data_IF_369590820943
#
_entry.id   IF_369590820943
#
_cell.length_a   1.000
_cell.length_b   1.000
_cell.length_c   1.000
_cell.angle_alpha   90.00
_cell.angle_beta   90.00
_cell.angle_gamma   90.00
#
_symmetry.space_group_name_H-M   'P 1'
#
loop_
_entity.id
_entity.type
_entity.pdbx_description
1 polymer ?
#
# COMPACT_ATOMS: atom_id res chain seq x y z
N UNK A 1 0.21 22.90 -7.49
CA UNK A 1 1.27 21.69 -7.74
C UNK A 1 0.81 20.16 -7.23
N UNK A 2 -0.25 20.36 -6.37
CA UNK A 2 -1.37 19.59 -5.48
C UNK A 2 -2.21 18.48 -6.55
N UNK A 3 -2.25 19.16 -8.08
CA UNK A 3 -2.42 18.20 -8.62
C UNK A 3 -1.70 17.26 -9.17
N UNK A 4 -0.71 17.33 -9.17
CA UNK A 4 0.76 16.22 -9.63
C UNK A 4 0.77 15.30 -8.61
N UNK A 5 0.89 16.14 -7.31
CA UNK A 5 0.63 15.15 -6.35
C UNK A 5 -0.13 14.08 -6.10
N UNK A 6 -1.12 14.21 -6.26
CA UNK A 6 -2.70 13.58 -6.08
C UNK A 6 -2.52 12.04 -7.36
N UNK A 7 -1.79 12.85 -8.63
CA UNK A 7 -1.58 11.59 -9.77
C UNK A 7 -0.64 11.08 -8.94
N UNK A 8 0.08 11.49 -8.56
CA UNK A 8 1.66 10.82 -8.40
C UNK A 8 1.45 9.39 -7.22
N UNK A 9 0.26 10.07 -6.09
CA UNK A 9 0.24 9.18 -4.98
C UNK A 9 -0.90 8.16 -5.33
N UNK A 10 -1.86 8.04 -6.49
CA UNK A 10 -2.15 6.70 -7.18
C UNK A 10 -1.30 6.21 -8.26
N UNK A 11 -0.50 6.49 -9.24
CA UNK A 11 0.72 5.93 -9.69
C UNK A 11 1.43 5.45 -8.37
N UNK A 12 1.57 5.78 -7.36
CA UNK A 12 2.26 5.22 -5.97
C UNK A 12 1.63 3.99 -5.42
N UNK A 13 0.25 3.90 -5.51
CA UNK A 13 -1.01 2.87 -5.48
C UNK A 13 -0.84 1.91 -6.14
N UNK A 14 -1.35 2.48 -7.50
CA UNK A 14 -0.90 1.38 -8.39
C UNK A 14 0.08 0.23 -8.86
N UNK A 15 1.83 1.20 -8.37
CA UNK A 15 2.52 0.10 -8.40
C UNK A 15 2.69 -0.71 -6.95
N UNK A 16 1.90 0.00 -5.75
CA UNK A 16 1.75 -0.98 -4.99
C UNK A 16 0.93 -2.18 -5.04
N UNK A 17 -0.09 -2.15 -5.52
CA UNK A 17 -1.10 -3.08 -5.73
C UNK A 17 0.09 -4.20 -7.05
N UNK A 18 0.79 -3.67 -7.95
CA UNK A 18 1.26 -4.46 -8.85
C UNK A 18 2.37 -5.37 -8.22
N UNK A 19 3.02 -4.90 -7.04
CA UNK A 19 4.24 -5.49 -6.61
C UNK A 19 3.79 -6.81 -5.71
N UNK A 20 2.30 -5.72 -5.11
CA UNK A 20 2.04 -6.85 -3.63
C UNK A 20 1.40 -8.21 -4.47
N UNK A 21 0.60 -7.87 -5.73
CA UNK A 21 0.25 -8.82 -6.87
C UNK A 21 1.03 -10.09 -6.85
N UNK A 22 2.32 -9.46 -7.69
CA UNK A 22 3.16 -9.95 -8.08
C UNK A 22 4.02 -10.99 -6.42
N UNK A 23 4.06 -10.68 -5.78
CA UNK A 23 4.46 -11.30 -4.57
C UNK A 23 3.72 -12.27 -4.59
N UNK A 24 2.27 -12.23 -4.16
CA UNK A 24 1.42 -13.49 -4.42
C UNK A 24 1.37 -14.22 -5.40
N UNK A 25 1.53 -14.07 -6.18
CA UNK A 25 2.29 -15.21 -7.50
C UNK A 25 3.34 -15.58 -7.77
N UNK A 26 3.88 -15.56 -6.53
CA UNK A 26 5.50 -15.69 -6.10
C UNK A 26 6.42 -15.39 -7.21
N UNK A 27 6.32 -14.37 -7.74
CA UNK A 27 7.52 -13.54 -8.79
C UNK A 27 8.86 -13.46 -7.81
N UNK A 28 8.22 -12.59 -6.17
CA UNK A 28 9.75 -12.33 -5.57
C UNK A 28 9.58 -13.32 -4.18
N UNK A 29 10.92 -13.80 -4.25
CA UNK A 29 11.11 -14.43 -3.62
C UNK A 29 11.73 -13.95 -2.58
N UNK A 30 12.15 -12.98 -2.10
CA UNK A 30 13.22 -11.96 -1.21
C UNK A 30 12.46 -10.76 -1.55
N UNK A 31 11.36 -10.18 -1.38
CA UNK A 31 10.58 -8.89 -1.42
C UNK A 31 10.53 -8.81 -0.10
N UNK A 32 11.52 -7.57 0.79
CA UNK A 32 10.54 -7.62 1.95
C UNK A 32 9.73 -7.04 2.54
N UNK A 33 9.25 -7.11 3.55
CA UNK A 33 7.79 -7.08 4.55
C UNK A 33 8.01 -5.30 4.15
N UNK A 34 8.98 -5.13 4.32
CA UNK A 34 9.14 -3.19 4.74
C UNK A 34 8.99 -2.93 3.25
N UNK A 35 9.47 -3.09 2.15
CA UNK A 35 9.12 -2.30 0.91
C UNK A 35 7.66 -2.44 1.03
N UNK A 36 6.70 -3.56 1.09
CA UNK A 36 5.66 -3.58 0.82
C UNK A 36 5.02 -2.55 1.09
N UNK A 37 5.68 -1.96 3.13
CA UNK A 37 4.66 -0.86 3.48
C UNK A 37 5.16 0.55 3.31
N UNK A 38 6.77 0.58 3.34
CA UNK A 38 7.29 1.93 2.90
C UNK A 38 6.44 2.31 1.72
N UNK A 39 6.52 1.98 0.50
CA UNK A 39 6.28 2.15 -0.70
C UNK A 39 4.60 2.90 -1.04
N UNK A 40 3.58 2.18 0.06
CA UNK A 40 2.37 2.60 -0.19
C UNK A 40 2.17 3.67 1.69
N UNK A 41 2.69 3.79 2.13
CA UNK A 41 3.30 4.91 3.01
C UNK A 41 3.55 6.21 2.34
N UNK A 42 4.60 6.14 1.82
CA UNK A 42 5.04 7.59 0.86
C UNK A 42 3.54 7.85 0.29
N UNK A 43 3.25 6.95 -0.36
CA UNK A 43 2.35 7.14 -1.19
C UNK A 43 0.86 7.71 -0.96
N UNK A 44 0.32 7.41 0.92
CA UNK A 44 -0.31 7.91 1.70
C UNK A 44 0.50 9.27 1.75
N UNK A 45 1.09 10.02 2.47
CA UNK A 45 2.00 10.92 2.49
C UNK A 45 1.80 12.04 1.53
N UNK A 46 1.82 11.44 0.30
CA UNK A 46 1.48 12.45 -0.92
C UNK A 46 0.75 12.85 -0.52
N UNK A 47 -0.58 11.78 -0.88
CA UNK A 47 -1.60 11.89 -0.64
C UNK A 47 -2.55 13.10 0.22
N UNK A 48 -2.24 12.74 1.12
CA UNK A 48 -2.61 13.99 2.43
C UNK A 48 -2.44 15.14 1.79
N UNK A 49 -1.15 15.65 1.38
CA UNK A 49 -0.69 17.16 1.29
C UNK A 49 -0.80 17.30 -0.12
N UNK A 50 -1.65 16.57 -1.08
CA UNK A 50 -2.08 16.86 -2.55
C UNK A 50 -3.84 17.40 -2.59
N UNK A 51 -3.75 17.88 -3.54
CA UNK A 51 -5.02 18.96 -3.85
C UNK A 51 -6.59 18.25 -3.87
N UNK A 52 -7.33 18.73 -3.36
CA UNK A 52 -8.75 18.36 -2.91
C UNK A 52 -9.23 17.64 -3.89
N UNK A 53 -9.86 16.17 -4.39
CA UNK A 53 -10.19 15.98 -5.40
C UNK A 53 -10.01 14.13 -5.47
N UNK A 54 -11.01 13.29 -6.84
CA UNK A 54 -11.47 12.27 -6.68
C UNK A 54 -9.86 11.78 -7.14
N UNK A 55 -8.81 12.19 -7.26
CA UNK A 55 -7.50 11.55 -7.34
C UNK A 55 -7.18 11.43 -5.72
N UNK A 56 -6.97 12.41 -5.35
CA UNK A 56 -6.74 12.42 -3.47
C UNK A 56 -7.59 11.20 -2.93
N UNK A 57 -8.84 11.29 -2.97
CA UNK A 57 -9.52 10.24 -2.42
C UNK A 57 -8.75 8.82 -2.97
N UNK A 58 -8.77 8.54 -4.03
CA UNK A 58 -8.22 7.28 -4.46
C UNK A 58 -6.97 7.39 -3.77
N UNK A 59 -6.05 7.98 -4.10
CA UNK A 59 -4.70 8.02 -2.94
C UNK A 59 -5.04 7.87 -1.82
N UNK A 60 -5.87 8.19 -1.14
CA UNK A 60 -5.79 8.04 0.38
C UNK A 60 -6.13 6.59 0.95
N UNK A 61 -7.46 6.23 0.02
CA UNK A 61 -8.13 5.17 0.25
C UNK A 61 -7.30 3.90 -0.15
N UNK A 62 -6.77 3.72 -1.51
CA UNK A 62 -5.75 2.97 -2.17
C UNK A 62 -4.55 2.23 -1.68
N UNK A 63 -3.94 3.54 -1.25
CA UNK A 63 -2.52 3.40 -0.17
C UNK A 63 -2.90 2.90 1.23
N UNK A 64 -3.92 3.45 1.80
CA UNK A 64 -4.51 3.14 3.15
C UNK A 64 -4.66 1.73 3.23
N UNK A 65 -5.81 1.27 1.81
CA UNK A 65 -5.71 -0.49 1.97
C UNK A 65 -5.04 -1.26 1.64
N UNK A 66 -3.81 -0.94 1.03
CA UNK A 66 -2.52 -1.82 0.87
C UNK A 66 -1.58 -1.71 2.14
N UNK A 67 -1.64 -0.74 2.95
CA UNK A 67 -0.85 -1.21 4.21
C UNK A 67 -1.60 -2.01 5.14
N UNK A 68 -2.90 -1.56 5.53
CA UNK A 68 -3.98 -2.18 6.10
C UNK A 68 -3.39 -3.94 5.47
N UNK A 69 -3.59 -4.43 4.40
CA UNK A 69 -3.10 -5.62 3.78
C UNK A 69 -2.26 -6.63 3.99
N UNK A 70 -1.21 -5.42 4.17
CA UNK A 70 0.07 -5.88 4.37
C UNK A 70 0.54 -6.29 5.25
N UNK A 71 0.32 -5.38 6.46
CA UNK A 71 0.67 -5.31 8.09
C UNK A 71 -0.32 -5.70 8.77
N UNK A 72 -1.81 -4.92 8.82
CA UNK A 72 -2.53 -5.57 9.71
C UNK A 72 -3.08 -6.93 9.33
N UNK A 73 -3.51 -7.49 8.10
CA UNK A 73 -4.04 -8.66 8.12
C UNK A 73 -3.13 -9.96 8.10
N UNK A 74 -2.32 -9.53 8.53
CA UNK A 74 -0.80 -10.84 8.41
C UNK A 74 -0.62 -10.79 10.09
N UNK A 75 -0.91 -9.75 10.64
CA UNK A 75 -0.67 -9.54 12.24
C UNK A 75 -1.65 -10.27 12.38
N UNK A 76 -3.08 -10.08 12.30
CA UNK A 76 -4.37 -10.91 12.59
C UNK A 76 -4.23 -12.49 12.50
N UNK A 77 -3.76 -12.60 11.31
CA UNK A 77 -3.75 -14.12 11.20
C UNK A 77 -3.03 -14.98 12.05
N UNK A 78 -1.87 -14.02 12.06
CA UNK A 78 -0.51 -14.79 12.48
C UNK A 78 -0.87 -14.96 14.63
N UNK A 79 -1.73 -13.89 15.06
CA UNK A 79 -1.95 -13.58 16.20
C UNK A 79 -2.72 -14.17 16.94
N UNK A 80 -4.10 -14.23 16.00
CA UNK A 80 -5.52 -14.91 16.43
C UNK A 80 -5.77 -16.30 15.75
N UNK A 81 -5.21 -16.11 14.74
CA UNK A 81 -5.79 -17.86 13.80
C UNK A 81 -4.57 -19.24 13.87
N UNK A 82 -2.76 -18.40 13.95
CA UNK A 82 -2.27 -19.39 14.03
C UNK A 82 -1.63 -19.84 15.40
N UNK A 83 -2.17 -20.17 16.17
CA UNK A 83 -1.87 -20.26 17.25
C UNK A 83 -0.70 -21.45 17.77
N UNK A 84 -0.82 -22.28 16.73
CA UNK A 84 0.13 -23.62 16.98
C UNK A 84 1.67 -23.09 15.81
N UNK A 85 2.79 -24.35 16.31
CA UNK A 85 4.14 -24.04 15.37
C UNK A 85 3.96 -24.67 14.15
#
# INVERSE_FOLDING_TARGET
MGKKLSVASVIIFLISVAIYAAVLFGYFKTLFLTELIIIPMIGLIIAMFSERGIYRKIGIIGNSLIVFVVLIVPMIIVTLFWNEP
#
